data_IF_332148684022
#
_entry.id   IF_332148684022
#
_cell.length_a   1.000
_cell.length_b   1.000
_cell.length_c   1.000
_cell.angle_alpha   90.00
_cell.angle_beta   90.00
_cell.angle_gamma   90.00
#
_symmetry.space_group_name_H-M   'P 1'
#
loop_
_entity.id
_entity.type
_entity.pdbx_description
1 polymer ?
#
# COMPACT_ATOMS: atom_id res chain seq x y z
N UNK A 1 82.65 -17.41 -8.05
CA UNK A 1 81.93 -16.82 -7.49
C UNK A 1 80.80 -16.07 -8.41
N UNK A 2 79.61 -16.90 -7.51
CA UNK A 2 77.82 -16.71 -8.29
C UNK A 2 77.16 -15.43 -7.59
N UNK A 3 77.43 -14.75 -9.15
CA UNK A 3 76.16 -13.52 -8.62
C UNK A 3 74.37 -13.89 -9.36
N UNK A 4 74.06 -14.05 -8.22
CA UNK A 4 72.64 -14.26 -8.59
C UNK A 4 71.86 -13.14 -8.22
N UNK A 5 71.80 -13.06 -9.68
CA UNK A 5 70.80 -11.71 -9.61
C UNK A 5 69.02 -12.37 -9.91
N UNK A 6 68.69 -11.86 -8.92
CA UNK A 6 67.08 -11.82 -9.25
C UNK A 6 66.41 -10.87 -9.62
N UNK A 7 65.91 -10.98 -10.75
CA UNK A 7 64.91 -10.35 -11.40
C UNK A 7 64.09 -10.40 -11.02
N UNK A 8 63.22 -9.28 -10.29
CA UNK A 8 61.74 -8.92 -10.15
C UNK A 8 61.39 -9.30 -11.68
N UNK A 9 60.17 -9.49 -12.05
CA UNK A 9 59.78 -9.14 -13.14
C UNK A 9 58.99 -7.97 -12.90
N UNK A 10 59.52 -6.68 -14.02
CA UNK A 10 58.51 -5.68 -13.68
C UNK A 10 57.33 -6.03 -15.54
N UNK A 11 56.21 -5.70 -14.94
CA UNK A 11 55.20 -6.07 -16.13
C UNK A 11 55.90 -5.71 -17.72
N UNK A 12 55.93 -6.13 -18.45
CA UNK A 12 56.40 -5.42 -19.81
C UNK A 12 55.65 -4.17 -20.28
N UNK A 13 56.08 -3.23 -21.31
CA UNK A 13 55.78 -2.13 -21.51
C UNK A 13 54.37 -2.90 -23.00
N UNK A 14 54.42 -3.64 -22.96
CA UNK A 14 53.78 -3.98 -24.28
C UNK A 14 52.49 -4.29 -24.41
N UNK A 15 51.99 -3.47 -25.60
CA UNK A 15 50.54 -3.26 -25.67
C UNK A 15 49.49 -4.45 -25.17
N UNK A 16 50.19 -5.87 -25.47
CA UNK A 16 49.72 -7.17 -24.76
C UNK A 16 49.63 -7.35 -23.18
N UNK A 17 50.78 -7.09 -22.30
CA UNK A 17 50.90 -7.12 -21.25
C UNK A 17 50.11 -6.04 -20.47
N UNK A 18 50.11 -5.10 -20.95
CA UNK A 18 48.90 -3.83 -20.23
C UNK A 18 47.55 -4.16 -20.77
N UNK A 19 47.14 -5.07 -21.65
CA UNK A 19 45.82 -5.39 -21.68
C UNK A 19 45.58 -6.65 -21.09
N UNK A 20 46.09 -7.28 -20.63
CA UNK A 20 46.17 -8.45 -19.67
C UNK A 20 45.95 -8.25 -18.33
N UNK A 21 46.99 -7.33 -18.12
CA UNK A 21 46.42 -6.53 -16.56
C UNK A 21 45.57 -5.95 -16.31
N UNK A 22 44.65 -4.90 -17.50
CA UNK A 22 44.17 -4.18 -17.76
C UNK A 22 42.63 -5.04 -17.48
N UNK A 23 42.42 -6.14 -17.94
CA UNK A 23 41.52 -7.03 -18.54
C UNK A 23 40.96 -8.02 -17.31
N UNK A 24 41.94 -8.15 -16.01
CA UNK A 24 41.40 -8.97 -15.02
C UNK A 24 41.49 -7.88 -14.34
N UNK A 25 41.63 -6.48 -14.06
CA UNK A 25 40.75 -5.56 -13.20
C UNK A 25 39.61 -5.24 -13.49
N UNK A 26 39.03 -5.04 -14.59
CA UNK A 26 37.97 -4.46 -15.02
C UNK A 26 36.86 -5.80 -15.33
N UNK A 27 37.38 -7.29 -15.29
CA UNK A 27 36.70 -8.28 -15.19
C UNK A 27 35.97 -8.79 -13.82
N UNK A 28 36.95 -8.36 -12.99
CA UNK A 28 36.48 -8.37 -11.60
C UNK A 28 35.42 -7.54 -11.58
N UNK A 29 35.78 -6.10 -11.61
CA UNK A 29 34.59 -5.16 -11.43
C UNK A 29 33.32 -5.70 -12.10
N UNK A 30 33.59 -5.65 -13.31
CA UNK A 30 32.40 -6.33 -14.24
C UNK A 30 31.59 -7.48 -13.60
N UNK A 31 32.18 -8.55 -12.79
CA UNK A 31 31.70 -9.62 -11.87
C UNK A 31 31.01 -8.99 -11.03
N UNK A 32 31.11 -8.02 -10.32
CA UNK A 32 30.53 -7.25 -9.41
C UNK A 32 28.80 -6.14 -9.33
N UNK A 33 28.35 -6.83 -10.16
CA UNK A 33 26.69 -6.20 -11.56
C UNK A 33 26.22 -7.32 -10.49
N UNK A 34 25.57 -7.28 -9.39
CA UNK A 34 24.54 -7.68 -8.58
C UNK A 34 23.41 -7.67 -9.85
N UNK A 35 23.16 -9.26 -10.42
CA UNK A 35 22.37 -9.29 -11.85
C UNK A 35 20.80 -7.95 -10.97
N UNK A 36 20.63 -7.29 -11.80
CA UNK A 36 19.31 -5.84 -11.82
C UNK A 36 18.12 -6.81 -12.29
N UNK A 37 18.05 -7.50 -11.30
CA UNK A 37 16.20 -8.34 -11.29
C UNK A 37 15.18 -7.79 -12.69
N UNK A 38 15.35 -7.60 -14.27
CA UNK A 38 14.06 -7.11 -14.44
C UNK A 38 13.10 -6.69 -13.70
N UNK A 39 12.61 -5.67 -13.98
CA UNK A 39 11.20 -4.33 -13.40
C UNK A 39 9.85 -5.55 -13.48
N UNK A 40 9.67 -6.28 -14.27
CA UNK A 40 8.69 -7.62 -14.63
C UNK A 40 8.65 -8.61 -14.15
N UNK A 41 9.75 -8.79 -13.85
CA UNK A 41 9.94 -10.43 -12.85
C UNK A 41 9.82 -9.67 -11.22
N UNK A 42 10.36 -8.59 -10.56
CA UNK A 42 9.63 -7.81 -9.39
C UNK A 42 8.30 -7.61 -9.07
N UNK A 43 7.68 -6.79 -10.26
CA UNK A 43 6.35 -6.79 -10.43
C UNK A 43 5.29 -8.19 -10.24
N UNK A 44 6.13 -9.53 -11.00
CA UNK A 44 5.79 -10.65 -10.92
C UNK A 44 5.84 -11.45 -9.30
N UNK A 45 6.50 -11.02 -8.75
CA UNK A 45 6.98 -11.53 -7.37
C UNK A 45 6.48 -10.58 -6.61
N UNK A 46 6.25 -9.16 -6.62
CA UNK A 46 5.22 -8.43 -5.44
C UNK A 46 3.85 -9.10 -5.75
N UNK A 47 3.53 -9.10 -6.99
CA UNK A 47 1.87 -9.91 -7.34
C UNK A 47 1.99 -10.94 -6.74
N UNK A 48 2.84 -11.97 -6.77
CA UNK A 48 2.29 -13.85 -6.09
C UNK A 48 2.43 -13.18 -4.79
N UNK A 49 3.49 -12.48 -4.07
CA UNK A 49 3.27 -12.62 -2.90
C UNK A 49 1.93 -11.86 -2.29
N UNK A 50 1.78 -10.54 -2.74
CA UNK A 50 0.86 -10.03 -2.67
C UNK A 50 -0.96 -10.96 -1.95
N UNK A 51 -0.78 -11.84 -3.34
CA UNK A 51 -1.70 -12.68 -3.03
C UNK A 51 -2.12 -13.97 -2.28
N UNK A 52 -0.74 -14.48 -2.23
CA UNK A 52 -0.46 -15.15 -0.89
C UNK A 52 -0.71 -14.40 0.50
N UNK A 53 -0.23 -13.22 1.01
CA UNK A 53 -0.45 -12.13 2.00
C UNK A 53 -2.15 -12.36 2.21
N UNK A 54 -2.64 -12.17 1.16
CA UNK A 54 -4.24 -12.12 1.03
C UNK A 54 -4.81 -12.91 1.36
N UNK A 55 -4.48 -14.37 0.58
CA UNK A 55 -4.92 -15.90 1.33
C UNK A 55 -4.26 -16.36 2.88
N UNK A 56 -3.60 -15.70 3.15
CA UNK A 56 -3.11 -15.27 4.46
C UNK A 56 -3.81 -14.58 5.28
N UNK A 57 -4.74 -14.14 4.78
CA UNK A 57 -5.28 -12.91 5.65
C UNK A 57 -4.39 -11.50 6.25
N UNK A 58 -3.42 -11.50 5.71
CA UNK A 58 -2.31 -10.42 6.33
C UNK A 58 -2.76 -9.68 4.72
N UNK A 59 -3.90 -8.61 5.21
CA UNK A 59 -4.39 -7.80 4.50
C UNK A 59 -3.62 -6.38 4.16
N UNK A 60 -2.93 -6.26 5.53
CA UNK A 60 -1.74 -5.01 5.18
C UNK A 60 -0.70 -5.11 4.74
N UNK A 61 -0.09 -6.35 4.90
CA UNK A 61 1.56 -6.90 3.92
C UNK A 61 0.44 -6.61 2.18
N UNK A 62 -0.64 -7.51 2.08
CA UNK A 62 -1.24 -7.79 0.76
C UNK A 62 -1.54 -5.88 0.19
N UNK A 63 -1.77 -5.15 1.18
CA UNK A 63 -2.29 -3.94 0.57
C UNK A 63 -0.69 -3.44 0.23
N UNK A 64 0.35 -3.39 0.79
CA UNK A 64 1.41 -2.89 0.80
C UNK A 64 2.13 -2.99 -0.28
N UNK A 65 2.38 -4.32 -0.60
CA UNK A 65 2.74 -5.01 -1.86
C UNK A 65 2.12 -4.13 -3.06
N UNK A 66 0.32 -4.40 -3.54
CA UNK A 66 -0.56 -4.00 -4.29
C UNK A 66 0.05 -2.75 -4.96
N UNK A 67 0.34 -1.89 -3.63
CA UNK A 67 0.68 -0.69 -3.50
C UNK A 67 2.01 -0.22 -4.35
N UNK A 68 3.06 -0.81 -3.83
CA UNK A 68 4.19 -1.05 -4.77
C UNK A 68 4.11 -1.39 -6.29
N UNK A 69 3.54 -2.38 -6.42
CA UNK A 69 3.22 -2.38 -8.28
C UNK A 69 2.46 -1.17 -8.74
N UNK A 70 1.29 -0.29 -7.90
CA UNK A 70 0.59 0.33 -8.79
C UNK A 70 1.71 1.33 -8.94
N UNK A 71 2.45 1.59 -8.07
CA UNK A 71 2.96 2.98 -7.97
C UNK A 71 4.44 2.48 -9.80
N UNK A 72 4.45 1.66 -9.73
CA UNK A 72 5.13 1.01 -11.12
C UNK A 72 4.51 0.88 -12.10
N UNK A 73 3.39 0.70 -12.30
CA UNK A 73 2.08 0.22 -12.94
C UNK A 73 0.62 0.68 -12.66
N UNK A 74 0.59 2.17 -12.93
CA UNK A 74 -0.88 2.87 -12.70
C UNK A 74 -2.01 2.64 -13.00
N UNK A 75 -2.21 1.51 -14.32
CA UNK A 75 -2.60 1.08 -14.84
C UNK A 75 -3.35 -0.11 -14.74
N UNK A 76 -2.87 -0.89 -14.08
CA UNK A 76 -3.02 -2.42 -13.81
C UNK A 76 -4.54 -2.10 -12.91
N UNK A 77 -6.12 -2.08 -13.47
CA UNK A 77 -6.92 -2.27 -12.55
C UNK A 77 -7.40 -3.32 -11.39
N UNK A 78 -6.44 -4.33 -12.06
CA UNK A 78 -6.28 -5.28 -11.06
C UNK A 78 -5.91 -5.36 -9.83
N UNK A 79 -4.87 -4.44 -9.91
CA UNK A 79 -4.44 -3.94 -8.43
C UNK A 79 -4.97 -3.33 -7.25
N UNK A 80 -6.06 -2.42 -8.26
CA UNK A 80 -6.92 -1.33 -7.67
C UNK A 80 -8.48 -2.23 -6.91
N UNK A 81 -8.57 -2.98 -7.78
CA UNK A 81 -9.79 -4.33 -7.17
C UNK A 81 -9.27 -5.11 -6.35
N UNK A 82 -7.94 -5.66 -6.30
CA UNK A 82 -7.94 -6.38 -4.88
C UNK A 82 -7.30 -5.57 -3.60
N UNK A 83 -6.60 -3.91 -3.86
CA UNK A 83 -6.12 -3.29 -2.55
C UNK A 83 -7.24 -2.89 -2.22
N UNK A 84 -8.94 -2.39 -3.45
CA UNK A 84 -10.37 -2.50 -2.63
C UNK A 84 -10.76 -3.56 -1.58
N UNK A 85 -10.48 -4.99 -1.98
CA UNK A 85 -10.77 -6.20 -1.55
C UNK A 85 -10.17 -6.27 -0.23
N UNK A 86 -8.86 -5.98 0.00
CA UNK A 86 -8.45 -5.76 1.51
C UNK A 86 -9.32 -4.68 1.94
N UNK A 87 -9.12 -3.59 1.76
CA UNK A 87 -9.98 -2.31 2.59
C UNK A 87 -11.08 -2.85 3.16
N UNK A 88 -12.22 -3.57 2.20
CA UNK A 88 -13.03 -4.40 2.92
C UNK A 88 -12.97 -5.13 3.71
N UNK A 89 -12.12 -6.30 3.66
CA UNK A 89 -11.76 -7.10 4.64
C UNK A 89 -11.30 -6.61 5.73
N UNK A 90 -10.86 -4.95 5.89
CA UNK A 90 -10.31 -4.20 7.23
C UNK A 90 -11.40 -3.34 7.38
N UNK A 91 -12.37 -3.50 7.09
CA UNK A 91 -13.46 -2.60 7.10
C UNK A 91 -13.67 -1.27 7.16
N UNK A 92 -12.70 -0.84 5.97
CA UNK A 92 -12.53 0.44 5.73
C UNK A 92 -13.24 0.80 4.38
N UNK A 93 -14.76 0.98 4.53
CA UNK A 93 -15.71 0.80 3.46
C UNK A 93 -15.45 2.45 1.87
N UNK A 94 -14.87 3.71 2.96
CA UNK A 94 -14.19 4.94 2.14
C UNK A 94 -12.90 4.46 1.23
N UNK A 95 -12.09 4.00 1.75
CA UNK A 95 -10.73 3.70 1.25
C UNK A 95 -11.00 2.55 0.36
N UNK A 96 -11.68 1.50 0.52
CA UNK A 96 -12.18 0.54 -0.69
C UNK A 96 -12.60 0.94 -1.36
N UNK A 97 -13.68 1.94 -1.55
CA UNK A 97 -14.62 2.72 -2.18
C UNK A 97 -13.71 3.72 -3.48
N UNK A 98 -12.89 4.57 -2.71
CA UNK A 98 -11.90 5.22 -4.02
C UNK A 98 -10.92 3.87 -4.79
N UNK A 99 -10.39 3.03 -4.39
CA UNK A 99 -9.60 2.52 -5.32
C UNK A 99 -11.08 1.59 -5.83
N UNK A 100 -11.83 1.24 -5.46
CA UNK A 100 -12.81 0.49 -6.74
C UNK A 100 -13.32 1.45 -7.53
N UNK A 101 -13.81 3.58 -7.87
CA UNK A 101 -13.50 3.78 -8.71
C UNK A 101 -12.70 3.90 -9.52
N UNK A 102 -10.71 3.95 -8.80
CA UNK A 102 -10.32 4.08 -9.99
C UNK A 102 -10.16 2.58 -10.82
N UNK A 103 -10.90 1.42 -10.26
CA UNK A 103 -10.81 0.25 -10.85
C UNK A 103 -11.36 0.27 -11.78
N UNK A 104 -12.74 0.79 -11.71
CA UNK A 104 -13.68 1.34 -13.04
C UNK A 104 -13.74 2.18 -13.43
N UNK A 105 -12.62 3.43 -13.59
CA UNK A 105 -12.45 4.31 -14.16
C UNK A 105 -11.52 3.65 -15.53
N UNK A 106 -10.28 2.62 -14.79
CA UNK A 106 -9.28 2.40 -15.55
C UNK A 106 -9.97 1.24 -16.64
N UNK A 107 -11.45 0.22 -16.50
CA UNK A 107 -12.16 -0.31 -16.98
C UNK A 107 -12.92 -0.65 -16.53
N UNK A 108 -14.37 -0.03 -17.23
CA UNK A 108 -15.49 0.38 -17.32
C UNK A 108 -16.44 -0.65 -17.71
N UNK A 109 -16.35 -1.67 -18.47
CA UNK A 109 -16.68 -2.75 -19.35
C UNK A 109 -16.65 -3.91 -18.38
N UNK A 110 -15.13 -4.04 -16.96
CA UNK A 110 -14.93 -4.83 -16.32
C UNK A 110 -16.41 -4.87 -15.55
N UNK A 111 -16.58 -6.21 -15.13
CA UNK A 111 -17.77 -6.90 -14.54
C UNK A 111 -17.54 -7.10 -13.09
N UNK A 112 -15.87 -7.40 -12.87
CA UNK A 112 -15.61 -7.49 -11.28
C UNK A 112 -15.34 -5.86 -10.64
N UNK A 113 -14.69 -4.91 -11.47
CA UNK A 113 -14.72 -3.22 -10.99
C UNK A 113 -16.05 -3.04 -10.25
N UNK A 114 -17.25 -3.24 -11.02
CA UNK A 114 -19.04 -3.12 -10.56
C UNK A 114 -18.65 -3.73 -9.27
N UNK A 115 -19.05 -5.33 -8.93
CA UNK A 115 -18.97 -5.81 -8.08
C UNK A 115 -18.31 -5.34 -6.98
N UNK A 116 -16.78 -4.88 -6.85
CA UNK A 116 -15.85 -4.55 -5.75
C UNK A 116 -16.51 -3.01 -5.61
N UNK A 117 -16.80 -1.99 -6.62
CA UNK A 117 -17.35 -0.80 -6.29
C UNK A 117 -18.99 -1.06 -5.50
N UNK A 118 -19.64 -2.12 -5.94
CA UNK A 118 -21.00 -2.36 -5.04
C UNK A 118 -20.81 -2.45 -3.69
N UNK A 119 -20.07 -3.40 -3.17
CA UNK A 119 -19.50 -3.82 -2.02
C UNK A 119 -18.72 -2.91 -1.29
N UNK A 120 -18.09 -2.19 -1.61
CA UNK A 120 -17.52 -0.90 -0.94
C UNK A 120 -18.26 -0.12 -0.61
N UNK A 121 -19.44 0.56 -1.61
CA UNK A 121 -20.08 1.26 -1.48
C UNK A 121 -21.21 0.81 -0.57
N UNK A 122 -21.80 -0.25 -0.41
CA UNK A 122 -22.69 -1.04 0.33
C UNK A 122 -21.48 -0.97 2.40
N UNK A 123 -20.20 -1.41 2.06
CA UNK A 123 -19.18 -0.87 2.86
C UNK A 123 -19.40 0.36 4.35
N UNK A 124 -19.15 1.28 3.23
CA UNK A 124 -19.16 2.71 3.29
C UNK A 124 -20.57 2.74 4.30
N UNK A 125 -21.65 2.27 3.32
CA UNK A 125 -23.14 3.08 3.97
C UNK A 125 -23.21 1.97 5.34
N UNK A 126 -22.48 1.12 5.59
CA UNK A 126 -22.67 0.03 6.87
C UNK A 126 -22.04 0.80 8.09
N UNK A 127 -21.03 1.01 7.66
CA UNK A 127 -19.74 2.07 8.70
C UNK A 127 -20.43 3.70 9.46
N UNK A 128 -21.06 4.25 8.08
CA UNK A 128 -21.56 5.31 8.58
C UNK A 128 -22.82 5.06 9.42
N UNK A 129 -23.77 4.04 8.68
CA UNK A 129 -24.82 3.59 9.61
C UNK A 129 -24.68 3.66 11.04
N UNK A 130 -23.51 2.37 11.12
CA UNK A 130 -23.27 2.35 12.48
C UNK A 130 -22.97 3.49 13.44
N UNK A 131 -22.30 4.58 12.64
CA UNK A 131 -21.42 5.69 13.39
C UNK A 131 -22.73 6.85 13.84
N UNK A 132 -23.77 6.71 12.77
CA UNK A 132 -24.46 7.42 13.04
C UNK A 132 -25.38 7.14 14.29
N UNK A 133 -25.67 5.87 14.73
CA UNK A 133 -26.91 5.31 15.16
C UNK A 133 -25.98 5.62 16.94
N UNK A 134 -24.74 5.42 16.72
CA UNK A 134 -23.98 5.47 18.10
C UNK A 134 -23.78 6.84 18.82
N UNK A 135 -23.78 7.77 17.52
CA UNK A 135 -23.76 9.11 18.08
C UNK A 135 -25.50 9.80 18.37
N UNK A 136 -26.29 9.15 17.66
CA UNK A 136 -27.76 9.77 17.76
C UNK A 136 -27.86 8.83 19.32
N UNK A 137 -27.47 7.84 19.56
CA UNK A 137 -28.07 7.06 20.92
C UNK A 137 -27.22 7.92 22.39
N UNK A 138 -25.96 8.14 22.08
CA UNK A 138 -25.06 9.59 22.84
C UNK A 138 -25.82 10.49 23.15
N UNK A 139 -26.13 11.10 21.86
CA UNK A 139 -27.26 12.56 22.03
C UNK A 139 -28.39 12.50 22.94
N UNK A 140 -28.93 11.34 22.71
CA UNK A 140 -30.66 10.78 23.52
C UNK A 140 -29.85 11.00 24.75
N UNK A 141 -29.19 9.87 25.27
CA UNK A 141 -28.72 9.64 26.58
C UNK A 141 -28.08 11.36 27.35
N UNK A 142 -27.46 12.13 26.85
CA UNK A 142 -27.11 13.52 27.15
C UNK A 142 -28.56 14.02 27.42
N UNK A 143 -29.42 13.92 26.31
CA UNK A 143 -30.89 14.90 26.55
C UNK A 143 -31.68 14.45 27.80
N UNK A 144 -31.61 13.15 28.33
CA UNK A 144 -32.29 12.43 29.47
C UNK A 144 -31.22 13.07 30.52
N UNK A 145 -29.71 12.76 30.62
CA UNK A 145 -29.24 13.61 31.45
C UNK A 145 -29.23 15.25 31.72
N UNK A 146 -29.60 16.11 30.78
CA UNK A 146 -30.00 17.21 30.68
C UNK A 146 -31.00 17.96 31.63
N UNK A 147 -32.12 16.61 31.52
CA UNK A 147 -33.72 16.69 32.20
C UNK A 147 -33.44 16.61 33.60
N UNK A 148 -32.44 15.33 34.01
CA UNK A 148 -32.04 15.76 35.26
C UNK A 148 -31.46 16.66 36.06
N UNK A 149 -30.74 17.31 35.25
CA UNK A 149 -29.26 18.94 35.62
C UNK A 149 -29.14 19.34 34.08
N UNK A 150 -30.49 20.55 34.35
CA UNK A 150 -30.52 21.37 33.39
C UNK A 150 -29.10 22.69 33.58
N UNK A 151 -28.93 22.69 34.92
CA UNK A 151 -27.76 23.59 35.30
C UNK A 151 -26.17 23.40 34.83
N UNK A 152 -26.24 22.00 34.42
CA UNK A 152 -24.66 21.62 34.43
C UNK A 152 -24.22 21.72 32.58
N UNK A 153 -23.41 22.77 32.28
CA UNK A 153 -22.59 23.20 31.00
C UNK A 153 -22.27 22.24 30.66
N UNK A 154 -21.30 20.80 31.19
CA UNK A 154 -20.67 20.40 31.11
C UNK A 154 -21.44 19.17 30.38
N UNK A 155 -22.77 18.72 30.60
CA UNK A 155 -23.96 18.09 29.79
C UNK A 155 -24.53 18.59 28.42
N UNK A 156 -24.54 20.15 28.80
CA UNK A 156 -24.82 20.94 27.42
C UNK A 156 -23.42 20.95 26.31
N UNK A 157 -22.45 20.94 27.09
CA UNK A 157 -21.54 20.91 25.70
C UNK A 157 -21.51 19.46 25.53
N UNK A 158 -21.79 18.25 26.01
CA UNK A 158 -21.30 17.03 25.46
C UNK A 158 -22.59 16.71 24.35
N UNK A 159 -23.84 17.22 24.64
CA UNK A 159 -24.75 17.30 23.91
C UNK A 159 -24.34 17.74 22.64
N UNK A 160 -24.08 19.07 22.66
CA UNK A 160 -23.65 19.98 21.10
C UNK A 160 -22.83 18.72 20.33
N UNK A 161 -22.04 18.66 21.11
CA UNK A 161 -20.64 17.97 20.60
C UNK A 161 -21.25 16.38 19.63
N UNK A 162 -21.97 15.91 20.29
CA UNK A 162 -22.93 14.43 19.99
C UNK A 162 -23.63 14.83 19.10
N UNK A 163 -24.16 15.71 18.63
CA UNK A 163 -25.20 16.39 17.50
C UNK A 163 -24.44 17.02 16.76
N UNK A 164 -23.52 17.27 16.93
CA UNK A 164 -22.38 17.96 15.79
C UNK A 164 -21.84 17.14 14.97
N UNK A 165 -21.21 15.53 16.02
CA UNK A 165 -21.01 14.48 15.28
C UNK A 165 -21.63 13.68 14.40
N UNK A 166 -23.35 13.93 15.02
CA UNK A 166 -24.29 12.63 14.35
C UNK A 166 -24.61 13.58 12.95
N UNK A 167 -24.36 15.14 12.69
CA UNK A 167 -24.35 15.67 11.85
C UNK A 167 -23.52 15.45 10.49
N UNK A 168 -22.01 15.57 11.15
CA UNK A 168 -20.78 15.39 10.26
C UNK A 168 -20.86 14.10 9.82
N UNK A 169 -21.12 13.01 10.48
CA UNK A 169 -21.44 11.52 10.16
C UNK A 169 -22.26 11.58 9.34
N UNK A 170 -23.50 12.13 8.77
CA UNK A 170 -24.04 12.07 8.29
C UNK A 170 -23.51 12.70 6.49
N UNK A 171 -22.76 13.17 6.66
CA UNK A 171 -21.90 14.17 5.43
C UNK A 171 -21.23 13.43 4.98
N UNK A 172 -20.40 12.74 5.53
CA UNK A 172 -18.82 11.61 5.39
C UNK A 172 -19.21 10.75 4.70
#
# INVERSE_FOLDING_TARGET
MTNTGTWELQPDASLGGIWKTWSSGLALVLLRLHPVVPVEERIADWKSRAKEAFAKEDYVTALSLYRMVIQINPLDASMFANNSLCWLRLRHGVKALEDAHKCRLIRPRWSKAWKVEKAAEESRCMNKGKLCLDYNGAADAFRQAMQLDPGSEEIRDALRKAEKAAEESRHV
#
